data_IF_877763442636
#
_entry.id   IF_877763442636
#
_cell.length_a   1.000
_cell.length_b   1.000
_cell.length_c   1.000
_cell.angle_alpha   90.00
_cell.angle_beta   90.00
_cell.angle_gamma   90.00
#
_symmetry.space_group_name_H-M   'P 1'
#
loop_
_entity.id
_entity.type
_entity.pdbx_description
1 polymer ?
#
# COMPACT_ATOMS: atom_id res chain seq x y z
N UNK A 1 -1.55 -14.77 9.96
CA UNK A 1 -1.51 -15.48 8.15
C UNK A 1 -0.92 -16.79 8.41
N UNK A 2 -1.52 -17.66 7.94
CA UNK A 2 -1.49 -18.77 7.31
C UNK A 2 -0.38 -19.04 5.79
N UNK A 3 0.97 -19.53 5.95
CA UNK A 3 1.95 -19.17 4.88
C UNK A 3 1.27 -19.40 3.76
N UNK A 4 1.78 -18.92 2.83
CA UNK A 4 1.31 -19.17 1.27
C UNK A 4 2.38 -18.90 0.40
N UNK A 5 2.67 -19.83 -0.18
CA UNK A 5 3.41 -19.50 -1.47
C UNK A 5 3.39 -19.49 -2.97
N UNK A 6 3.58 -18.71 -3.56
CA UNK A 6 3.59 -18.59 -4.95
C UNK A 6 4.37 -19.32 -5.98
N UNK A 7 4.01 -19.61 -6.87
CA UNK A 7 4.80 -20.39 -8.03
C UNK A 7 4.70 -20.64 -9.41
N UNK A 8 5.07 -21.12 -10.19
CA UNK A 8 5.10 -21.42 -11.40
C UNK A 8 4.75 -22.79 -11.47
N UNK A 9 3.90 -23.37 -11.91
CA UNK A 9 3.75 -24.53 -12.65
C UNK A 9 4.23 -25.53 -13.54
N UNK A 10 4.31 -26.70 -13.81
CA UNK A 10 5.03 -27.68 -14.91
C UNK A 10 4.20 -26.84 -16.10
N UNK A 11 3.35 -27.16 -15.89
CA UNK A 11 1.77 -26.49 -16.53
C UNK A 11 2.29 -24.89 -17.32
N UNK A 12 2.61 -24.01 -16.73
CA UNK A 12 3.48 -22.55 -16.96
C UNK A 12 2.08 -21.62 -16.52
N UNK A 13 1.56 -22.16 -15.97
CA UNK A 13 0.13 -21.32 -14.82
C UNK A 13 1.24 -21.16 -13.10
N UNK A 14 0.48 -19.96 -12.81
CA UNK A 14 0.39 -19.40 -11.65
C UNK A 14 0.07 -20.19 -10.65
N UNK A 15 0.31 -20.46 -9.43
CA UNK A 15 -0.87 -21.16 -8.24
C UNK A 15 -0.21 -20.70 -6.82
N UNK A 16 -1.02 -20.46 -6.40
CA UNK A 16 -0.62 -20.15 -4.84
C UNK A 16 -0.88 -21.54 -3.86
N UNK A 17 -0.23 -21.89 -3.16
CA UNK A 17 -0.05 -23.37 -1.90
C UNK A 17 -0.42 -22.58 -0.32
N UNK A 18 -1.42 -22.43 -0.08
CA UNK A 18 -2.01 -22.26 1.36
C UNK A 18 -2.55 -23.82 2.37
N UNK A 19 -1.99 -23.99 3.24
CA UNK A 19 -2.33 -24.64 3.93
C UNK A 19 -2.36 -26.12 3.14
N UNK A 20 -1.17 -26.20 2.55
CA UNK A 20 -1.02 -27.53 1.60
C UNK A 20 -1.76 -27.97 0.79
N UNK A 21 -2.71 -26.99 -0.07
CA UNK A 21 -3.68 -27.07 -1.15
C UNK A 21 -3.08 -25.87 -2.07
N UNK A 22 -3.10 -26.40 -3.68
CA UNK A 22 -2.57 -25.60 -4.76
C UNK A 22 -4.06 -24.89 -5.37
N UNK A 23 -3.89 -23.31 -5.68
CA UNK A 23 -5.30 -22.76 -6.31
C UNK A 23 -4.67 -22.51 -7.48
N UNK A 24 -5.17 -22.75 -8.24
CA UNK A 24 -4.51 -22.03 -9.35
C UNK A 24 -5.06 -20.67 -9.54
N UNK A 25 -3.85 -19.46 -9.58
CA UNK A 25 -4.26 -17.86 -9.49
C UNK A 25 -3.53 -16.98 -10.66
N UNK A 26 -3.46 -17.93 -11.76
CA UNK A 26 -3.38 -17.39 -13.25
C UNK A 26 -4.29 -16.42 -13.90
N UNK A 27 -5.12 -16.57 -13.62
CA UNK A 27 -6.05 -15.22 -14.45
C UNK A 27 -5.85 -13.82 -13.03
N UNK A 28 -5.21 -13.93 -12.17
CA UNK A 28 -4.63 -12.87 -10.93
C UNK A 28 -3.53 -12.18 -11.54
N UNK A 29 -2.80 -13.23 -12.53
CA UNK A 29 -1.58 -12.94 -13.03
C UNK A 29 -1.65 -11.38 -14.00
N UNK A 30 -1.36 -10.03 -13.91
CA UNK A 30 -1.60 -9.16 -14.56
C UNK A 30 0.03 -8.75 -15.15
N UNK A 31 0.81 -9.61 -15.35
CA UNK A 31 1.76 -8.91 -16.16
C UNK A 31 2.55 -10.46 -15.67
N UNK A 32 4.14 -10.59 -16.60
CA UNK A 32 5.01 -11.71 -17.01
C UNK A 32 5.93 -10.75 -15.98
N UNK A 33 6.98 -11.27 -14.90
CA UNK A 33 7.85 -11.06 -14.31
C UNK A 33 8.99 -11.61 -14.58
N UNK A 34 10.42 -11.16 -14.12
CA UNK A 34 11.62 -12.05 -14.50
C UNK A 34 11.55 -13.32 -13.89
N UNK A 35 12.43 -14.20 -14.57
CA UNK A 35 12.71 -15.41 -13.50
C UNK A 35 13.31 -15.25 -11.80
N UNK A 36 14.31 -13.92 -11.84
CA UNK A 36 14.74 -13.63 -10.71
C UNK A 36 13.52 -13.02 -9.28
N UNK A 37 12.30 -12.48 -10.06
CA UNK A 37 10.81 -12.08 -9.25
C UNK A 37 9.90 -13.30 -8.74
N UNK A 38 9.83 -13.13 -7.67
CA UNK A 38 8.35 -13.67 -7.26
C UNK A 38 7.29 -12.50 -6.79
N UNK A 39 5.95 -13.45 -7.73
CA UNK A 39 4.54 -12.92 -6.79
C UNK A 39 4.81 -13.61 -5.35
N UNK A 40 3.82 -12.00 -4.34
CA UNK A 40 3.46 -12.02 -3.55
C UNK A 40 2.53 -10.82 -2.82
N UNK A 41 1.51 -11.81 -2.02
CA UNK A 41 0.47 -10.72 -1.65
C UNK A 41 1.05 -9.90 -0.81
N UNK A 42 0.38 -8.21 -0.89
CA UNK A 42 0.97 -7.17 -0.39
C UNK A 42 0.82 -7.50 0.96
N UNK A 43 -0.14 -7.76 2.14
CA UNK A 43 -0.19 -8.59 3.73
C UNK A 43 0.66 -9.16 3.57
N UNK A 44 1.37 -9.80 2.73
CA UNK A 44 2.58 -11.00 3.79
C UNK A 44 4.16 -9.49 3.99
N UNK A 45 3.83 -8.27 3.04
CA UNK A 45 5.20 -7.24 3.18
C UNK A 45 5.00 -6.22 3.61
N UNK A 46 3.62 -5.75 4.16
CA UNK A 46 3.31 -4.70 4.72
C UNK A 46 2.55 -5.03 6.27
N UNK A 47 3.21 -4.34 7.20
CA UNK A 47 1.51 -4.14 8.36
C UNK A 47 1.06 -3.00 8.26
N UNK A 48 -0.07 -3.41 7.70
CA UNK A 48 -1.21 -2.37 7.59
C UNK A 48 -2.04 -2.26 8.77
N UNK A 49 -2.59 -0.51 8.56
CA UNK A 49 -3.36 -0.50 9.57
C UNK A 49 -4.31 0.57 8.47
N UNK A 50 -5.66 0.62 9.11
CA UNK A 50 -6.04 2.03 8.54
C UNK A 50 -7.01 3.28 10.04
N UNK A 51 -6.77 4.55 9.38
CA UNK A 51 -6.58 5.38 10.26
C UNK A 51 -8.33 5.44 11.50
N UNK A 52 -8.55 6.26 11.64
CA UNK A 52 -9.79 6.38 13.05
C UNK A 52 -10.85 6.85 12.12
N UNK A 53 -12.19 6.19 12.34
CA UNK A 53 -13.57 7.27 11.44
C UNK A 53 -13.95 8.05 12.39
N UNK A 54 -14.18 9.34 11.76
CA UNK A 54 -14.60 10.71 12.14
C UNK A 54 -16.04 10.07 13.08
N UNK A 55 -15.57 10.08 14.45
CA UNK A 55 -16.77 10.31 15.58
C UNK A 55 -16.22 11.89 16.26
N UNK A 56 -17.13 13.11 15.61
CA UNK A 56 -17.38 14.10 16.49
C UNK A 56 -17.82 14.17 17.96
N UNK A 57 -18.62 13.25 18.46
CA UNK A 57 -19.33 13.28 19.72
C UNK A 57 -18.12 12.32 20.98
N UNK A 58 -16.90 11.92 20.16
CA UNK A 58 -15.95 11.06 21.21
C UNK A 58 -14.90 12.43 21.43
N UNK A 59 -14.64 13.03 22.95
CA UNK A 59 -14.11 13.56 23.13
C UNK A 59 -12.97 12.92 24.50
N UNK A 60 -12.67 11.47 24.03
CA UNK A 60 -12.12 10.73 25.09
C UNK A 60 -10.63 10.59 24.56
N UNK A 61 -9.61 10.99 24.94
CA UNK A 61 -7.93 10.93 24.68
C UNK A 61 -7.24 12.33 24.50
N UNK A 62 -6.23 12.32 23.63
CA UNK A 62 -5.40 13.67 23.20
C UNK A 62 -6.54 13.94 21.71
N UNK A 63 -6.32 15.43 21.81
CA UNK A 63 -6.84 16.14 20.27
C UNK A 63 -5.03 16.15 19.40
N UNK A 64 -5.35 15.47 18.47
CA UNK A 64 -4.34 15.25 17.81
C UNK A 64 -4.80 15.69 16.29
N UNK A 65 -3.54 16.55 15.23
CA UNK A 65 -4.02 16.36 14.02
C UNK A 65 -3.97 14.91 13.25
N UNK A 66 -5.08 15.19 11.66
CA UNK A 66 -5.27 14.19 11.72
C UNK A 66 -5.08 14.49 9.86
N UNK A 67 -4.71 14.32 8.54
CA UNK A 67 -5.25 14.01 7.43
C UNK A 67 -6.21 12.85 7.04
N UNK A 68 -6.61 13.23 5.95
CA UNK A 68 -7.86 12.54 5.32
C UNK A 68 -7.36 12.36 3.32
N UNK A 69 -7.92 12.03 3.09
CA UNK A 69 -7.93 11.40 1.53
C UNK A 69 -7.35 12.66 0.59
N UNK A 70 -8.31 13.96 1.21
CA UNK A 70 -8.00 15.63 0.60
C UNK A 70 -6.55 15.87 1.02
N UNK A 71 -5.63 15.59 2.03
CA UNK A 71 -4.39 15.84 2.42
C UNK A 71 -3.40 15.31 1.18
N UNK A 72 -4.26 14.03 0.52
CA UNK A 72 -2.56 13.05 0.11
C UNK A 72 -3.18 12.92 -1.25
N UNK A 73 -1.85 13.29 -1.82
CA UNK A 73 -1.68 13.56 -3.19
C UNK A 73 -0.67 12.62 -3.91
N UNK A 74 -0.78 12.39 -5.19
CA UNK A 74 0.55 11.45 -6.03
C UNK A 74 2.11 11.56 -5.28
N UNK A 75 2.36 11.22 -4.61
CA UNK A 75 3.87 11.34 -4.37
C UNK A 75 4.46 12.47 -2.94
N UNK A 76 3.05 13.65 -2.82
CA UNK A 76 3.07 14.11 -1.88
C UNK A 76 1.58 14.78 -0.95
N UNK A 77 2.01 15.64 0.10
CA UNK A 77 0.48 15.84 1.04
C UNK A 77 0.49 17.65 0.58
N UNK A 78 -0.55 17.93 1.30
CA UNK A 78 -1.46 19.05 1.58
C UNK A 78 -1.57 19.12 3.08
N UNK A 79 -0.42 19.86 3.73
CA UNK A 79 -0.76 20.08 4.89
C UNK A 79 -1.14 21.44 5.51
N UNK A 80 -1.49 21.95 4.29
CA UNK A 80 -1.77 23.57 4.66
C UNK A 80 -3.26 23.70 5.64
N UNK A 81 -3.81 22.42 5.75
CA UNK A 81 -5.40 22.44 6.38
C UNK A 81 -5.52 21.20 7.14
N UNK A 82 -5.39 20.88 8.38
CA UNK A 82 -5.07 19.65 8.75
C UNK A 82 -5.85 19.76 9.80
N UNK A 83 -7.22 18.66 10.15
CA UNK A 83 -8.22 18.72 10.72
C UNK A 83 -7.51 18.13 12.52
N UNK A 84 -8.51 18.50 13.43
CA UNK A 84 -8.34 17.78 13.96
C UNK A 84 -9.20 17.01 15.08
N UNK A 85 -9.20 15.67 15.68
CA UNK A 85 -10.02 15.12 16.46
C UNK A 85 -9.41 13.83 18.05
N UNK A 86 -10.45 13.76 18.44
CA UNK A 86 -10.03 12.89 19.84
C UNK A 86 -9.58 11.80 19.45
N UNK A 87 -8.01 11.18 19.97
CA UNK A 87 -7.61 9.96 20.17
C UNK A 87 -6.90 9.22 20.77
N UNK A 88 -7.68 7.84 21.64
CA UNK A 88 -7.44 7.54 22.51
C UNK A 88 -5.78 6.42 22.19
N UNK A 89 -5.32 6.75 23.85
CA UNK A 89 -3.71 5.74 24.06
C UNK A 89 -3.43 5.03 22.65
N UNK A 90 -5.08 3.94 23.22
CA UNK A 90 -4.64 2.86 22.89
C UNK A 90 -5.53 2.62 20.66
N UNK A 91 -5.32 3.74 20.42
CA UNK A 91 -5.39 3.83 19.00
C UNK A 91 -4.27 4.93 18.24
N UNK A 92 -3.63 5.31 19.24
CA UNK A 92 -2.51 6.42 18.51
C UNK A 92 -1.93 5.71 17.56
N UNK A 93 -0.64 4.26 18.01
CA UNK A 93 0.33 3.76 17.55
C UNK A 93 -1.21 3.07 16.33
N UNK A 94 -2.08 2.58 15.96
CA UNK A 94 -2.24 2.39 14.76
C UNK A 94 -2.53 3.39 14.12
N UNK A 95 -3.10 4.55 14.44
CA UNK A 95 -3.84 5.52 13.63
C UNK A 95 -2.28 6.72 13.33
N UNK A 96 -1.28 6.31 14.02
CA UNK A 96 -0.08 7.61 13.51
C UNK A 96 0.84 7.09 12.48
N UNK A 97 1.58 7.93 11.74
CA UNK A 97 2.14 7.64 10.70
C UNK A 97 3.97 8.43 11.04
N UNK A 98 4.95 7.27 10.26
CA UNK A 98 6.18 7.37 10.82
C UNK A 98 6.79 7.41 9.08
N UNK A 99 8.01 8.45 9.61
CA UNK A 99 8.69 8.60 8.09
C UNK A 99 8.81 7.19 7.33
N UNK A 100 8.89 7.09 6.21
CA UNK A 100 8.86 6.02 5.14
C UNK A 100 7.74 5.22 5.12
N UNK A 101 6.46 5.55 6.05
CA UNK A 101 5.51 4.38 5.90
C UNK A 101 4.26 5.10 4.65
N UNK A 102 4.70 4.04 3.68
CA UNK A 102 3.09 4.25 2.08
C UNK A 102 2.33 4.41 2.66
N UNK A 103 1.20 5.62 2.23
CA UNK A 103 0.10 5.76 2.81
C UNK A 103 -0.91 5.72 0.98
N UNK A 104 -1.69 5.19 1.31
CA UNK A 104 -2.88 4.74 0.26
C UNK A 104 -4.03 4.72 0.74
N UNK A 105 -4.84 5.77 -0.52
CA UNK A 105 -6.51 5.88 -0.32
C UNK A 105 -6.83 4.81 -0.85
N UNK A 106 -8.59 4.80 -0.01
CA UNK A 106 -9.24 3.75 -0.21
C UNK A 106 -10.53 4.37 -0.77
N UNK A 107 -10.83 5.58 -1.00
CA UNK A 107 -11.95 6.29 -0.87
C UNK A 107 -11.06 7.47 -2.09
N UNK A 108 -12.52 8.18 -2.83
CA UNK A 108 -11.88 8.67 -3.70
C UNK A 108 -11.06 9.05 -4.63
N UNK A 109 -10.23 9.00 -5.14
CA UNK A 109 -8.95 8.58 -5.95
C UNK A 109 -8.25 7.57 -5.44
N UNK A 110 -9.27 6.23 -5.66
CA UNK A 110 -8.70 4.73 -5.14
C UNK A 110 -7.55 3.99 -5.66
N UNK A 111 -6.19 4.05 -4.86
CA UNK A 111 -5.13 3.80 -4.96
C UNK A 111 -3.99 4.93 -5.43
N UNK A 112 -4.77 6.21 -5.02
CA UNK A 112 -3.88 7.28 -4.79
C UNK A 112 -2.54 6.66 -3.35
N UNK A 113 -1.11 7.33 -4.04
CA UNK A 113 -0.29 6.92 -2.93
C UNK A 113 0.85 8.00 -2.47
N UNK A 114 1.33 8.24 -1.27
CA UNK A 114 2.56 8.91 -0.83
C UNK A 114 3.18 8.41 0.12
N UNK A 115 4.62 8.38 0.50
CA UNK A 115 5.18 7.71 1.26
C UNK A 115 5.29 8.77 2.41
N UNK A 116 5.08 8.69 3.28
CA UNK A 116 5.16 9.81 4.51
C UNK A 116 6.56 10.36 4.93
N UNK A 117 7.07 11.82 4.78
CA UNK A 117 8.27 11.73 4.38
C UNK A 117 8.84 13.45 5.60
N UNK A 118 7.82 13.13 6.93
CA UNK A 118 8.14 13.82 8.46
C UNK A 118 8.30 12.51 9.58
N UNK A 119 9.24 13.75 10.26
CA UNK A 119 9.10 12.94 11.11
C UNK A 119 8.33 13.42 12.27
N UNK A 120 7.64 14.84 12.06
CA UNK A 120 6.46 14.93 13.32
C UNK A 120 4.78 14.07 13.27
N UNK A 121 4.62 13.47 14.35
CA UNK A 121 3.68 13.00 14.69
C UNK A 121 2.48 13.45 13.64
N UNK A 122 1.52 12.67 13.02
CA UNK A 122 0.41 12.84 12.69
C UNK A 122 -0.28 11.29 12.21
N UNK A 123 -1.92 11.76 12.62
CA UNK A 123 -2.86 10.45 12.31
C UNK A 123 -3.39 10.66 11.22
N UNK A 124 -3.88 9.27 10.67
CA UNK A 124 -4.51 9.16 9.14
C UNK A 124 -6.15 9.10 9.78
N UNK A 125 -7.05 9.37 8.71
CA UNK A 125 -8.42 8.96 8.90
C UNK A 125 -8.75 7.46 8.11
N UNK A 126 -9.74 7.04 8.59
CA UNK A 126 -10.14 5.22 8.25
C UNK A 126 -10.22 5.12 6.42
N UNK A 127 -10.15 6.38 5.98
CA UNK A 127 -10.19 6.23 4.39
C UNK A 127 -8.81 5.97 3.63
N UNK A 128 -7.82 6.20 4.56
CA UNK A 128 -6.58 5.70 4.74
C UNK A 128 -5.70 4.83 5.38
N UNK A 129 -5.35 3.82 4.27
CA UNK A 129 -4.49 2.82 4.78
C UNK A 129 -2.63 3.51 4.89
N UNK A 130 -2.39 2.84 5.65
CA UNK A 130 -1.37 2.85 6.20
C UNK A 130 -0.20 1.46 6.21
N UNK A 131 0.59 1.34 4.86
CA UNK A 131 1.55 0.47 4.81
C UNK A 131 3.09 0.29 5.70
N UNK A 132 3.01 0.06 6.42
CA UNK A 132 4.95 0.07 6.93
C UNK A 132 5.21 -1.37 6.80
N UNK A 133 6.59 -1.38 5.86
CA UNK A 133 7.56 -3.19 5.80
C UNK A 133 7.90 -3.48 6.87
N UNK A 134 7.33 -4.73 6.83
CA UNK A 134 7.98 -5.79 7.59
C UNK A 134 9.23 -6.37 7.72
N UNK A 135 10.21 -5.54 6.72
CA UNK A 135 11.56 -6.50 6.01
C UNK A 135 12.08 -4.87 5.62
N UNK A 136 13.44 -5.40 4.87
CA UNK A 136 14.04 -4.04 4.41
C UNK A 136 13.64 -4.27 3.18
N UNK A 137 12.57 -3.00 2.68
CA UNK A 137 11.90 -3.19 0.89
C UNK A 137 12.12 -1.64 0.80
N UNK A 138 12.35 -1.68 -0.56
CA UNK A 138 12.60 -0.22 -1.34
C UNK A 138 10.78 0.07 -0.76
N UNK A 139 10.42 0.76 -0.06
CA UNK A 139 8.74 1.59 -0.19
C UNK A 139 8.63 2.46 -1.35
N UNK A 140 10.04 3.22 -1.99
CA UNK A 140 9.55 3.61 -3.46
C UNK A 140 9.15 3.06 -4.37
N UNK A 141 9.40 1.73 -4.43
CA UNK A 141 9.49 0.67 -5.31
C UNK A 141 7.56 0.75 -5.36
N UNK A 142 7.32 0.49 -4.34
CA UNK A 142 5.87 0.05 -3.92
C UNK A 142 4.93 0.81 -4.04
N UNK A 143 5.31 2.23 -4.19
CA UNK A 143 4.61 3.11 -4.61
C UNK A 143 4.86 3.32 -5.92
N UNK A 144 5.81 3.41 -6.83
CA UNK A 144 5.66 3.00 -8.43
C UNK A 144 4.88 2.19 -8.83
N UNK A 145 4.75 0.72 -8.06
CA UNK A 145 3.94 -0.24 -8.25
C UNK A 145 2.13 0.38 -7.76
N UNK A 146 1.98 0.83 -7.52
CA UNK A 146 0.61 1.67 -6.53
C UNK A 146 0.32 2.88 -8.28
N UNK A 147 1.37 3.29 -8.58
CA UNK A 147 1.09 4.41 -9.98
C UNK A 147 1.00 3.67 -10.89
N UNK A 148 1.61 2.42 -11.14
CA UNK A 148 1.67 1.36 -12.12
C UNK A 148 0.47 1.02 -12.34
N UNK A 149 -0.19 0.00 -11.64
CA UNK A 149 -1.45 -0.73 -11.02
C UNK A 149 -2.23 0.39 -11.80
N UNK A 150 -2.90 1.90 -11.07
CA UNK A 150 -3.54 2.65 -11.61
C UNK A 150 -3.69 3.38 -12.67
N UNK A 151 -2.32 3.20 -12.95
CA UNK A 151 -2.35 3.83 -14.81
C UNK A 151 -2.93 2.68 -16.02
N UNK A 152 -2.66 1.59 -15.51
CA UNK A 152 -3.22 0.72 -16.58
C UNK A 152 -4.30 -0.18 -15.63
N UNK A 153 -5.27 0.72 -14.95
CA UNK A 153 -6.83 0.10 -14.40
C UNK A 153 -6.57 -1.03 -13.97
N UNK A 154 -5.44 -1.47 -12.91
CA UNK A 154 -5.80 -2.57 -12.08
C UNK A 154 -5.78 -2.12 -10.83
N UNK A 155 -6.17 -1.45 -10.37
CA UNK A 155 -7.08 -0.26 -9.20
C UNK A 155 -7.75 0.75 -10.14
N UNK A 156 -9.09 0.22 -9.41
CA UNK A 156 -10.45 1.25 -9.58
C UNK A 156 -10.18 1.25 -11.28
N UNK A 157 -9.92 0.36 -11.95
CA UNK A 157 -10.53 0.67 -13.22
C UNK A 157 -12.19 -0.37 -13.80
N UNK A 158 -12.03 -0.41 -14.62
CA UNK A 158 -12.91 -1.04 -15.50
C UNK A 158 -12.67 -2.24 -15.64
N UNK A 159 -12.95 -3.56 -15.34
CA UNK A 159 -12.27 -4.88 -15.93
C UNK A 159 -11.44 -5.74 -14.62
N UNK A 160 -10.96 -6.29 -15.22
CA UNK A 160 -9.75 -7.32 -14.42
C UNK A 160 -8.51 -5.78 -13.53
N UNK A 161 -9.33 -6.32 -12.31
CA UNK A 161 -8.04 -5.76 -11.46
C UNK A 161 -9.29 -5.15 -10.12
N UNK A 162 -8.73 -4.69 -9.29
CA UNK A 162 -9.05 -4.14 -7.93
C UNK A 162 -9.87 -3.05 -8.26
N UNK A 163 -11.66 -3.37 -8.21
CA UNK A 163 -12.49 -2.35 -7.83
C UNK A 163 -12.73 -1.48 -7.23
N UNK A 164 -12.49 -1.46 -5.82
CA UNK A 164 -12.28 -1.09 -4.24
C UNK A 164 -11.38 -1.71 -3.45
N UNK A 165 -10.59 -0.13 -3.00
CA UNK A 165 -9.34 -0.92 -2.37
C UNK A 165 -9.94 -1.17 -0.94
N UNK A 166 -10.62 -2.04 -0.63
CA UNK A 166 -10.95 -2.22 1.06
C UNK A 166 -9.89 -2.92 1.77
N UNK A 167 -9.47 -3.00 3.11
CA UNK A 167 -8.17 -3.84 3.74
C UNK A 167 -7.99 -5.21 3.39
N UNK A 168 -9.07 -5.93 2.61
CA UNK A 168 -8.92 -7.44 2.29
C UNK A 168 -8.71 -7.13 0.80
N UNK A 169 -8.77 -6.49 0.17
CA UNK A 169 -8.45 -6.52 -0.93
C UNK A 169 -7.14 -6.00 -1.46
N UNK A 170 -6.31 -5.11 -0.60
CA UNK A 170 -5.49 -4.29 -0.41
C UNK A 170 -4.58 -5.68 -0.20
N UNK A 171 -4.27 -6.37 1.02
CA UNK A 171 -3.63 -7.38 1.59
C UNK A 171 -3.51 -8.79 0.62
N UNK A 172 -4.87 -9.23 -0.29
CA UNK A 172 -4.47 -9.57 -1.28
C UNK A 172 -3.95 -9.30 -2.71
N UNK A 173 -3.96 -8.10 -2.54
CA UNK A 173 -3.56 -7.46 -4.24
C UNK A 173 -2.33 -8.12 -4.20
N UNK A 174 -1.61 -9.05 -5.51
CA UNK A 174 -0.72 -9.64 -6.17
C UNK A 174 0.36 -8.22 -6.27
N UNK A 175 1.51 -8.23 -5.93
CA UNK A 175 2.84 -7.38 -6.39
C UNK A 175 3.48 -8.11 -6.54
N UNK A 176 4.78 -7.54 -7.22
CA UNK A 176 5.72 -8.45 -7.61
C UNK A 176 6.78 -8.28 -6.47
N UNK A 177 7.79 -9.13 -5.98
CA UNK A 177 9.10 -8.90 -5.13
C UNK A 177 10.48 -9.42 -5.93
N UNK A 178 10.98 -8.02 -6.61
CA UNK A 178 12.54 -8.23 -6.86
C UNK A 178 13.26 -8.17 -5.59
N UNK A 179 14.51 -9.03 -5.79
CA UNK A 179 15.37 -8.79 -4.71
C UNK A 179 15.70 -7.23 -4.67
N UNK A 180 15.86 -7.05 -3.37
CA UNK A 180 16.53 -5.65 -2.74
C UNK A 180 16.81 -4.51 -3.73
N UNK A 181 18.09 -5.43 -3.94
CA UNK A 181 19.22 -4.70 -4.85
C UNK A 181 18.92 -4.11 -6.30
N UNK A 182 17.96 -4.67 -6.88
CA UNK A 182 16.98 -4.42 -8.21
C UNK A 182 16.22 -3.05 -7.73
N UNK A 183 15.14 -3.80 -6.45
CA UNK A 183 14.13 -2.74 -5.87
C UNK A 183 14.96 -1.37 -6.07
N UNK A 184 15.60 -1.15 -5.72
CA UNK A 184 16.82 0.24 -5.11
C UNK A 184 17.21 0.27 -6.73
N UNK A 185 18.23 -0.48 -7.71
CA UNK A 185 18.30 -0.23 -9.24
C UNK A 185 17.71 0.65 -9.60
N UNK A 186 15.82 -0.06 -9.70
CA UNK A 186 14.84 0.69 -10.47
C UNK A 186 14.36 1.55 -9.74
N UNK A 187 14.31 1.87 -8.86
CA UNK A 187 13.37 3.61 -8.22
C UNK A 187 14.83 4.67 -8.44
N UNK A 188 16.19 4.23 -8.23
CA UNK A 188 17.46 4.98 -8.43
C UNK A 188 17.00 5.54 -10.16
N UNK A 189 16.77 4.45 -10.97
CA UNK A 189 16.51 4.93 -12.78
C UNK A 189 15.43 5.69 -12.88
N UNK A 190 14.48 5.21 -12.18
CA UNK A 190 12.93 6.35 -12.36
C UNK A 190 13.26 7.64 -11.88
N UNK A 191 13.86 7.95 -10.31
CA UNK A 191 14.28 9.14 -9.91
C UNK A 191 14.88 9.95 -11.06
N UNK A 192 16.11 9.40 -11.35
CA UNK A 192 16.85 10.10 -12.63
C UNK A 192 16.37 10.54 -13.52
N UNK A 193 15.33 9.68 -14.14
CA UNK A 193 14.51 10.26 -15.06
C UNK A 193 13.76 11.29 -15.29
N UNK A 194 13.00 10.85 -13.85
CA UNK A 194 12.45 12.47 -13.19
C UNK A 194 12.89 13.83 -13.06
N UNK A 195 14.27 13.49 -12.85
CA UNK A 195 14.85 15.14 -12.66
C UNK A 195 15.10 15.69 -14.12
N UNK A 196 14.70 15.52 -15.27
CA UNK A 196 14.49 15.84 -16.45
C UNK A 196 13.36 16.62 -16.96
N UNK A 197 12.71 16.55 -16.61
CA UNK A 197 11.36 16.65 -16.34
C UNK A 197 11.12 17.77 -15.74
#
# INVERSE_FOLDING_TARGET
>A
MTDSVIYKGDDNKYYERIGGKDICIDDEILFEIPDSWVWCRLGFLFNHNTGKALNASNKEGSMLPYITTSNLYWGQFDLSSVRQMYFKDSEIEKCSVSNGDLLVCEGGDIGRAAIWPYDTPMCIQNHIHKLRSYNQLDTLFYYYIFQAYKYNGYIGGKGIGIQGLSSKALHNMLVPLPPINEQIRITSKISSLFQFI
#
